data_IF_058939506911
#
_entry.id   IF_058939506911
#
_cell.length_a   1.000
_cell.length_b   1.000
_cell.length_c   1.000
_cell.angle_alpha   90.00
_cell.angle_beta   90.00
_cell.angle_gamma   90.00
#
_symmetry.space_group_name_H-M   'P 1'
#
loop_
_entity.id
_entity.type
_entity.pdbx_description
1 polymer ?
#
# COMPACT_ATOMS: atom_id res chain seq x y z
N UNK A 1 9.82 -23.74 28.64
CA UNK A 1 8.48 -24.24 28.14
C UNK A 1 7.95 -23.54 26.66
N UNK A 2 8.98 -22.91 25.63
CA UNK A 2 8.81 -22.74 24.58
C UNK A 2 7.03 -22.86 24.11
N UNK A 3 6.66 -21.80 23.74
CA UNK A 3 7.16 -20.56 23.45
C UNK A 3 6.70 -19.82 24.77
N UNK A 4 6.81 -19.76 26.13
CA UNK A 4 6.09 -18.94 27.14
C UNK A 4 7.42 -18.86 28.20
N UNK A 5 7.48 -17.49 28.79
CA UNK A 5 8.58 -17.48 29.33
C UNK A 5 8.14 -17.33 30.86
N UNK A 6 8.29 -17.52 31.94
CA UNK A 6 7.82 -16.56 33.55
C UNK A 6 8.55 -15.98 33.52
N UNK A 7 7.40 -14.40 34.09
CA UNK A 7 7.83 -13.52 34.45
C UNK A 7 7.43 -13.44 36.27
N UNK A 8 8.79 -13.54 37.13
CA UNK A 8 8.53 -13.73 38.34
C UNK A 8 8.33 -12.77 39.26
N UNK A 9 8.31 -11.53 38.45
CA UNK A 9 8.34 -10.40 39.28
C UNK A 9 6.72 -10.05 39.12
N UNK A 10 6.16 -10.31 38.59
CA UNK A 10 4.24 -10.28 38.29
C UNK A 10 3.59 -11.40 38.12
N UNK A 11 4.24 -12.43 38.51
CA UNK A 11 3.89 -13.73 38.39
C UNK A 11 3.11 -13.87 36.97
N UNK A 12 3.71 -14.31 35.83
CA UNK A 12 2.37 -14.09 34.65
C UNK A 12 3.59 -14.67 33.42
N UNK A 13 2.82 -15.67 32.53
CA UNK A 13 3.36 -16.22 31.53
C UNK A 13 3.46 -15.43 30.48
N UNK A 14 4.96 -14.70 29.68
CA UNK A 14 4.74 -14.09 28.83
C UNK A 14 5.50 -14.83 27.42
N UNK A 15 4.39 -15.04 26.05
CA UNK A 15 4.69 -15.40 24.62
C UNK A 15 5.65 -14.72 24.01
N UNK A 16 6.91 -15.41 23.97
CA UNK A 16 8.15 -14.84 23.39
C UNK A 16 7.96 -14.50 21.45
N UNK A 17 6.70 -15.25 21.30
CA UNK A 17 6.71 -15.25 19.55
C UNK A 17 5.37 -14.08 19.04
N UNK A 18 4.37 -14.20 20.56
CA UNK A 18 3.44 -13.23 20.12
C UNK A 18 3.24 -11.77 21.10
N UNK A 19 4.66 -11.73 21.89
CA UNK A 19 5.14 -10.43 22.72
C UNK A 19 3.80 -9.89 23.64
N UNK A 20 3.08 -11.02 24.48
CA UNK A 20 2.47 -10.44 25.21
C UNK A 20 2.12 -11.48 26.37
N UNK A 21 1.88 -11.07 27.93
CA UNK A 21 0.83 -11.84 28.74
C UNK A 21 -0.20 -12.78 28.74
N UNK A 22 -0.30 -13.70 29.26
CA UNK A 22 -1.21 -14.87 28.68
C UNK A 22 -1.78 -15.45 30.24
N UNK A 23 -3.04 -15.74 30.95
CA UNK A 23 -2.86 -16.27 32.26
C UNK A 23 -3.04 -17.61 31.85
N UNK A 24 -2.62 -18.22 32.67
CA UNK A 24 -2.29 -20.46 32.96
C UNK A 24 -3.31 -20.58 32.08
N UNK A 25 -4.85 -20.65 32.92
CA UNK A 25 -5.92 -21.04 32.38
C UNK A 25 -6.31 -20.92 30.54
N UNK A 26 -5.17 -19.75 29.74
CA UNK A 26 -5.93 -19.37 28.70
C UNK A 26 -4.87 -19.99 28.04
N UNK A 27 -3.62 -20.23 28.59
CA UNK A 27 -2.37 -21.15 28.19
C UNK A 27 -2.92 -21.92 26.68
N UNK A 28 -3.31 -22.76 27.02
CA UNK A 28 -3.40 -23.99 26.16
C UNK A 28 -4.60 -23.44 25.29
N UNK A 29 -5.63 -22.45 24.93
CA UNK A 29 -6.40 -22.10 23.87
C UNK A 29 -5.28 -21.12 23.28
N UNK A 30 -4.51 -20.55 24.15
CA UNK A 30 -3.57 -19.52 23.10
C UNK A 30 -2.83 -20.25 22.24
N UNK A 31 -2.12 -21.06 22.44
CA UNK A 31 -1.09 -22.12 21.92
C UNK A 31 -1.99 -22.96 20.62
N UNK A 32 -3.12 -23.31 21.05
CA UNK A 32 -4.02 -23.98 19.97
C UNK A 32 -4.35 -22.58 19.09
N UNK A 33 -4.77 -21.61 19.03
CA UNK A 33 -4.73 -20.57 18.32
C UNK A 33 -3.85 -20.17 17.93
N UNK A 34 -2.96 -19.70 18.34
CA UNK A 34 -1.42 -19.14 17.57
C UNK A 34 -0.34 -19.28 17.93
N UNK A 35 -0.33 -21.13 18.05
CA UNK A 35 0.76 -21.58 17.44
C UNK A 35 0.37 -23.22 17.22
N UNK A 36 -0.25 -23.18 16.13
CA UNK A 36 -0.79 -24.45 15.20
C UNK A 36 -0.03 -25.20 14.51
N UNK A 37 1.19 -25.59 14.83
CA UNK A 37 2.24 -25.97 14.11
C UNK A 37 2.62 -27.00 15.85
N UNK A 38 2.58 -26.11 16.93
CA UNK A 38 2.83 -27.43 18.04
C UNK A 38 1.53 -28.72 18.29
N UNK A 39 1.97 -29.93 18.26
CA UNK A 39 0.63 -30.92 18.27
C UNK A 39 0.54 -30.89 19.60
N UNK A 40 -0.88 -31.40 19.62
CA UNK A 40 -1.74 -30.94 20.88
C UNK A 40 -1.20 -31.83 22.06
N UNK A 41 -0.60 -32.62 22.22
CA UNK A 41 0.25 -33.28 23.17
C UNK A 41 1.20 -32.51 23.61
N UNK A 42 1.89 -31.64 23.12
CA UNK A 42 3.25 -30.75 23.56
C UNK A 42 2.14 -29.92 24.07
N UNK A 43 0.89 -29.24 23.36
CA UNK A 43 0.18 -28.14 24.04
C UNK A 43 -0.50 -28.20 25.78
N UNK A 44 -1.13 -29.72 25.62
CA UNK A 44 -1.46 -30.36 26.74
C UNK A 44 -0.29 -29.95 27.90
N UNK A 45 1.16 -30.30 27.21
CA UNK A 45 1.91 -30.93 28.55
C UNK A 45 2.80 -29.19 28.79
N UNK A 46 2.72 -28.63 27.98
CA UNK A 46 3.29 -26.84 28.12
C UNK A 46 2.11 -26.41 28.97
N UNK A 47 0.85 -26.40 28.59
CA UNK A 47 0.59 -25.95 29.45
C UNK A 47 -0.13 -26.32 31.45
N UNK A 48 0.00 -28.03 31.28
CA UNK A 48 0.18 -28.61 32.65
C UNK A 48 1.49 -27.59 33.17
N UNK A 49 2.85 -27.71 32.66
CA UNK A 49 4.25 -27.35 33.29
C UNK A 49 3.81 -25.45 33.77
N UNK A 50 3.24 -25.24 32.61
CA UNK A 50 2.79 -23.32 33.54
C UNK A 50 1.81 -23.22 34.24
N UNK A 51 1.02 -24.52 34.45
CA UNK A 51 -0.38 -24.55 35.63
C UNK A 51 0.46 -24.85 36.83
N UNK A 52 1.56 -25.60 36.98
CA UNK A 52 2.51 -26.15 38.44
C UNK A 52 3.34 -24.66 38.41
N UNK A 53 3.56 -24.03 38.06
CA UNK A 53 4.58 -22.86 38.36
C UNK A 53 3.39 -22.09 39.84
N UNK A 54 4.66 -22.48 41.17
CA UNK A 54 3.71 -21.38 42.36
C UNK A 54 3.57 -20.20 42.00
N UNK A 55 2.67 -19.58 42.75
CA UNK A 55 2.12 -18.26 42.56
C UNK A 55 1.58 -17.41 41.46
N UNK A 56 1.41 -18.27 40.59
CA UNK A 56 1.43 -18.15 39.23
C UNK A 56 -0.02 -17.23 39.03
N UNK A 57 -0.38 -16.82 37.89
CA UNK A 57 -2.11 -16.28 37.85
C UNK A 57 -2.85 -16.79 37.12
N UNK A 58 -4.01 -17.32 37.42
CA UNK A 58 -4.65 -18.13 36.88
C UNK A 58 -5.48 -18.03 35.85
N UNK A 59 -6.35 -16.84 35.95
CA UNK A 59 -7.59 -16.58 35.27
C UNK A 59 -7.58 -15.04 35.39
N UNK A 60 -8.54 -14.50 34.38
CA UNK A 60 -9.26 -13.19 34.42
C UNK A 60 -9.48 -12.44 35.59
N UNK A 61 -10.14 -13.30 36.74
CA UNK A 61 -11.04 -12.79 37.84
C UNK A 61 -9.52 -12.29 38.81
N UNK A 62 -8.66 -13.03 38.78
CA UNK A 62 -7.06 -12.79 39.41
C UNK A 62 -6.34 -11.19 38.63
N UNK A 63 -6.60 -10.91 37.82
CA UNK A 63 -6.08 -10.00 37.21
C UNK A 63 -7.01 -8.67 37.51
N UNK A 64 -7.90 -8.76 37.99
CA UNK A 64 -8.47 -7.39 38.87
C UNK A 64 -7.89 -6.67 39.68
N UNK A 65 -7.02 -7.53 40.43
CA UNK A 65 -6.12 -7.26 41.83
C UNK A 65 -4.61 -7.48 41.14
N UNK A 66 -4.62 -7.24 40.08
CA UNK A 66 -2.93 -7.22 39.66
C UNK A 66 -2.08 -6.15 39.72
N UNK A 67 -0.87 -6.15 40.41
CA UNK A 67 0.11 -5.12 40.65
C UNK A 67 0.64 -4.58 39.20
N UNK A 68 0.23 -3.59 38.91
CA UNK A 68 0.68 -2.90 37.83
C UNK A 68 2.43 -2.15 37.92
N UNK A 69 3.42 -2.16 37.40
CA UNK A 69 4.41 -1.70 37.06
C UNK A 69 4.29 -0.02 37.67
N UNK A 70 5.18 0.57 38.75
CA UNK A 70 5.85 1.68 38.56
C UNK A 70 6.02 2.39 37.45
N UNK A 71 5.73 3.48 37.17
CA UNK A 71 6.33 4.40 35.99
C UNK A 71 7.78 4.40 35.95
N UNK A 72 8.51 4.04 36.64
CA UNK A 72 10.32 4.53 36.78
C UNK A 72 10.54 3.19 36.03
N UNK A 73 9.92 1.76 36.54
CA UNK A 73 10.36 0.56 35.42
C UNK A 73 10.80 0.99 34.53
N UNK A 74 11.77 0.17 33.86
CA UNK A 74 12.58 -0.14 33.21
C UNK A 74 11.89 -0.61 31.75
N UNK A 75 11.94 -0.64 30.52
CA UNK A 75 10.86 -1.65 29.77
C UNK A 75 11.05 -3.08 29.73
N UNK A 76 9.65 -3.66 30.33
CA UNK A 76 9.84 -5.11 30.30
C UNK A 76 10.23 -6.20 29.60
N UNK A 77 11.01 -6.87 29.60
CA UNK A 77 11.09 -8.10 28.72
C UNK A 77 9.96 -9.08 28.00
N UNK A 78 10.76 -9.43 26.72
CA UNK A 78 9.23 -10.51 26.29
C UNK A 78 7.80 -9.86 25.66
N UNK A 79 7.31 -8.66 26.39
CA UNK A 79 6.18 -8.33 25.92
C UNK A 79 6.50 -6.98 24.40
N UNK A 80 5.46 -6.77 24.37
CA UNK A 80 5.30 -5.75 23.08
C UNK A 80 6.36 -4.63 23.60
N UNK A 81 7.39 -3.87 22.49
CA UNK A 81 8.28 -2.75 22.92
C UNK A 81 7.23 -1.50 23.23
N UNK A 82 8.00 -0.38 24.36
CA UNK A 82 7.25 0.53 24.91
C UNK A 82 6.59 1.34 24.00
N UNK A 83 5.20 1.86 23.74
CA UNK A 83 4.80 2.80 22.64
C UNK A 83 5.09 4.05 23.16
N UNK A 84 5.52 5.12 22.38
CA UNK A 84 5.64 6.64 23.26
C UNK A 84 4.34 7.36 23.05
N UNK A 85 3.16 7.13 22.36
CA UNK A 85 2.54 7.88 21.80
C UNK A 85 1.37 7.81 23.60
N UNK A 86 1.85 7.20 24.59
CA UNK A 86 1.18 6.85 25.64
C UNK A 86 0.69 8.79 26.45
N UNK A 87 -0.40 8.84 26.80
CA UNK A 87 -1.18 10.17 27.02
C UNK A 87 -1.34 9.65 28.54
N UNK A 88 -0.42 10.45 29.18
CA UNK A 88 -0.39 10.18 30.85
C UNK A 88 -1.09 11.51 31.82
N UNK A 89 -2.28 11.50 32.84
CA UNK A 89 -3.01 12.02 33.38
C UNK A 89 -2.04 12.80 34.59
N UNK A 90 -2.12 13.98 34.68
CA UNK A 90 -1.00 14.47 35.54
C UNK A 90 -1.41 14.06 37.09
N UNK A 91 -2.59 13.98 37.45
CA UNK A 91 -2.59 13.81 38.87
C UNK A 91 -2.61 12.08 38.99
N UNK A 92 -2.62 11.38 38.37
CA UNK A 92 -2.79 9.95 38.69
C UNK A 92 -1.75 9.31 37.68
N UNK A 93 -1.73 7.92 38.02
CA UNK A 93 -1.34 6.77 37.33
C UNK A 93 -1.64 6.55 36.38
N UNK A 94 -3.10 6.82 35.63
CA UNK A 94 -3.48 6.31 34.28
C UNK A 94 -3.10 6.71 33.04
N UNK A 95 -2.81 6.04 32.60
CA UNK A 95 -1.97 6.06 30.88
C UNK A 95 -2.89 4.99 29.74
N UNK A 96 -2.84 5.75 28.88
CA UNK A 96 -3.82 5.42 27.58
C UNK A 96 -3.08 6.26 26.19
N UNK A 97 -3.10 5.19 25.10
CA UNK A 97 -3.12 5.62 24.28
C UNK A 97 -4.08 7.15 23.08
N UNK A 98 -5.16 6.85 23.54
CA UNK A 98 -6.06 7.77 22.65
C UNK A 98 -6.78 9.17 23.56
N UNK A 99 -6.64 10.05 22.88
CA UNK A 99 -7.18 11.33 23.60
C UNK A 99 -8.50 11.36 23.62
N UNK A 100 -9.39 10.39 23.22
CA UNK A 100 -10.74 10.30 23.78
C UNK A 100 -10.80 9.47 24.90
N UNK A 101 -10.32 8.07 24.84
CA UNK A 101 -10.30 7.87 26.25
C UNK A 101 -9.92 8.28 27.44
N UNK A 102 -8.51 9.44 27.03
CA UNK A 102 -7.80 9.70 27.78
C UNK A 102 -9.25 11.41 28.88
N UNK A 103 -9.96 11.80 27.51
CA UNK A 103 -11.03 13.10 28.05
C UNK A 103 -11.61 12.00 28.60
N UNK A 104 -12.36 10.64 28.54
CA UNK A 104 -13.25 9.99 29.31
C UNK A 104 -12.67 10.27 30.83
N UNK A 105 -11.69 9.69 31.14
CA UNK A 105 -11.10 9.39 32.30
C UNK A 105 -11.17 10.50 32.70
N UNK A 106 -10.59 12.02 32.05
CA UNK A 106 -10.15 12.97 33.32
C UNK A 106 -12.13 13.67 33.79
N UNK A 107 -12.69 13.26 32.63
CA UNK A 107 -13.93 13.59 33.23
C UNK A 107 -14.94 12.64 34.39
N UNK A 108 -14.85 11.40 34.20
CA UNK A 108 -14.97 10.30 34.86
C UNK A 108 -14.75 10.55 36.10
N UNK A 109 -13.58 10.62 36.64
CA UNK A 109 -12.81 9.98 37.68
C UNK A 109 -12.50 11.58 38.59
N UNK A 110 -11.95 12.70 37.39
CA UNK A 110 -11.37 13.84 37.60
C UNK A 110 -12.35 15.10 37.28
N UNK A 111 -13.80 14.79 37.00
CA UNK A 111 -14.36 15.61 37.03
C UNK A 111 -14.29 16.75 35.33
N UNK A 112 -12.86 16.65 35.03
CA UNK A 112 -12.70 17.77 33.97
C UNK A 112 -13.78 18.00 32.66
N UNK A 113 -13.59 19.01 32.81
CA UNK A 113 -14.89 19.69 31.77
C UNK A 113 -13.88 20.51 30.30
N UNK A 114 -14.85 20.08 29.41
CA UNK A 114 -13.42 20.46 28.21
C UNK A 114 -14.03 22.01 27.80
N UNK A 115 -13.31 22.64 27.53
CA UNK A 115 -13.70 23.94 27.30
C UNK A 115 -14.16 24.19 25.81
N UNK A 116 -13.91 23.91 25.11
CA UNK A 116 -14.39 23.61 23.81
C UNK A 116 -15.80 23.38 23.36
N UNK A 117 -16.81 23.43 23.48
CA UNK A 117 -18.25 23.61 23.21
C UNK A 117 -18.08 23.79 21.58
N UNK A 118 -19.26 23.46 20.85
CA UNK A 118 -19.62 22.95 19.71
C UNK A 118 -20.02 24.46 18.94
N UNK A 119 -19.44 25.38 17.77
CA UNK A 119 -19.71 26.52 17.50
C UNK A 119 -18.35 27.26 17.44
N UNK A 120 -18.19 27.65 16.01
CA UNK A 120 -17.13 29.11 16.53
C UNK A 120 -16.27 28.39 15.24
N UNK A 121 -15.43 29.60 14.78
CA UNK A 121 -14.67 29.43 13.80
C UNK A 121 -13.62 28.84 13.71
N UNK A 122 -13.76 27.14 13.22
CA UNK A 122 -12.24 26.43 13.76
C UNK A 122 -10.94 26.47 13.28
N UNK A 123 -11.06 27.38 12.46
CA UNK A 123 -9.56 28.13 11.69
C UNK A 123 -8.79 28.72 12.82
N UNK A 124 -9.02 29.78 13.60
CA UNK A 124 -8.68 30.21 14.87
C UNK A 124 -8.75 29.53 15.72
N UNK A 125 -9.25 28.43 16.28
CA UNK A 125 -9.38 27.69 17.40
C UNK A 125 -8.23 26.74 17.29
N UNK A 126 -8.08 26.33 16.35
CA UNK A 126 -6.59 25.48 15.98
C UNK A 126 -5.42 25.79 16.07
N UNK A 127 -5.48 27.20 15.87
CA UNK A 127 -3.99 27.96 16.40
C UNK A 127 -4.06 28.63 17.92
N UNK A 128 -4.79 28.08 18.68
CA UNK A 128 -4.34 28.58 20.04
C UNK A 128 -3.57 26.96 20.75
N UNK A 129 -2.53 27.39 21.49
CA UNK A 129 -1.77 26.42 22.62
C UNK A 129 -3.09 25.90 23.03
N UNK A 130 -2.96 24.79 23.47
CA UNK A 130 -4.17 24.31 24.20
C UNK A 130 -3.24 23.32 25.62
N UNK A 131 -3.95 23.77 26.71
CA UNK A 131 -3.89 23.28 28.00
C UNK A 131 -4.45 22.38 28.18
N UNK A 132 -3.71 21.35 27.80
CA UNK A 132 -4.34 20.04 28.41
C UNK A 132 -3.89 19.24 29.46
N UNK A 133 -4.53 18.51 30.38
CA UNK A 133 -4.40 18.38 31.98
C UNK A 133 -3.60 16.62 32.09
N UNK A 134 -3.36 16.50 30.77
CA UNK A 134 -2.15 15.08 30.38
C UNK A 134 -0.54 15.51 29.85
N UNK A 135 0.59 14.83 30.35
CA UNK A 135 1.26 14.79 29.58
C UNK A 135 1.08 13.78 28.27
N UNK A 136 1.78 13.96 26.88
CA UNK A 136 1.96 13.26 25.70
C UNK A 136 3.46 12.45 25.69
N UNK A 137 2.88 12.05 24.83
CA UNK A 137 4.68 11.37 24.55
C UNK A 137 4.91 10.16 26.02
N UNK A 138 4.55 9.79 26.64
CA UNK A 138 4.69 9.04 28.16
C UNK A 138 5.21 7.46 27.19
N UNK A 139 6.14 7.08 27.72
CA UNK A 139 6.79 5.56 27.05
C UNK A 139 5.38 4.69 27.92
N UNK A 140 4.90 4.07 27.32
CA UNK A 140 4.05 3.40 27.80
C UNK A 140 4.27 1.35 27.52
N UNK A 141 3.71 0.46 28.47
CA UNK A 141 3.50 -1.00 27.77
C UNK A 141 2.18 -1.29 28.37
N UNK A 142 1.94 -2.57 27.96
CA UNK A 142 0.76 -2.95 27.73
C UNK A 142 1.48 -4.22 28.73
N UNK A 143 0.66 -5.69 29.60
CA UNK A 143 1.01 -7.13 29.75
C UNK A 143 -0.22 -7.80 28.89
N UNK A 144 -1.76 -7.67 28.61
CA UNK A 144 -2.33 -8.36 27.95
C UNK A 144 -3.20 -7.52 26.97
N UNK A 145 -3.41 -7.76 25.98
CA UNK A 145 -4.28 -7.05 24.57
C UNK A 145 -5.54 -6.98 24.99
N UNK A 146 -6.10 -7.39 25.95
CA UNK A 146 -7.53 -7.35 26.11
C UNK A 146 -7.85 -7.82 27.11
N UNK A 147 -9.28 -7.72 27.67
CA UNK A 147 -10.32 -8.44 28.92
C UNK A 147 -9.41 -7.13 30.06
N UNK A 148 -9.85 -8.02 31.26
CA UNK A 148 -9.67 -7.57 32.52
C UNK A 148 -7.94 -6.96 32.85
N UNK A 149 -6.97 -7.54 32.29
CA UNK A 149 -5.44 -7.07 32.58
C UNK A 149 -5.07 -6.30 31.11
N UNK A 150 -6.23 -5.89 30.27
CA UNK A 150 -5.77 -4.82 29.09
C UNK A 150 -5.45 -3.27 29.69
N UNK A 151 -4.38 -2.69 30.38
CA UNK A 151 -4.22 -1.76 30.87
C UNK A 151 -2.37 -1.29 30.35
N UNK A 152 -2.52 0.30 30.17
CA UNK A 152 -1.33 0.64 29.90
C UNK A 152 -0.79 1.12 31.17
N UNK A 153 0.45 0.94 31.31
CA UNK A 153 1.51 1.58 32.50
C UNK A 153 2.85 2.39 31.78
N UNK A 154 3.06 3.22 32.77
CA UNK A 154 4.21 3.92 31.75
C UNK A 154 6.06 3.61 32.26
N UNK A 155 6.73 3.10 31.24
CA UNK A 155 8.27 2.30 31.69
C UNK A 155 9.12 3.81 32.05
N UNK A 156 10.01 3.41 32.28
CA UNK A 156 11.57 4.73 32.16
C UNK A 156 11.39 6.00 32.31
N UNK A 157 10.19 6.21 33.35
CA UNK A 157 10.21 7.70 34.29
C UNK A 157 11.32 8.24 34.91
N UNK A 158 11.89 9.56 34.52
CA UNK A 158 12.83 10.08 35.10
C UNK A 158 14.48 9.03 34.69
N UNK A 159 14.88 7.89 34.00
CA UNK A 159 15.82 7.34 33.76
C UNK A 159 16.59 8.71 32.70
N UNK A 160 17.38 9.38 33.26
CA UNK A 160 17.86 10.14 31.89
C UNK A 160 19.14 8.87 31.26
N UNK A 161 18.68 8.29 30.27
CA UNK A 161 19.59 7.56 29.26
C UNK A 161 20.91 8.26 29.45
N UNK A 162 21.69 8.43 30.62
CA UNK A 162 23.25 8.58 30.61
C UNK A 162 23.98 7.95 30.28
N UNK A 163 24.31 8.75 29.10
CA UNK A 163 26.24 8.29 28.24
C UNK A 163 26.12 6.46 27.82
N UNK A 164 25.18 6.54 26.77
CA UNK A 164 25.37 6.22 25.42
C UNK A 164 24.14 6.96 24.06
N UNK A 165 24.07 8.09 24.43
CA UNK A 165 23.34 9.36 24.20
C UNK A 165 23.91 10.11 22.82
N UNK A 166 24.10 9.57 21.39
CA UNK A 166 23.61 10.92 20.46
C UNK A 166 22.96 11.73 21.25
N UNK A 167 23.38 12.96 20.57
CA UNK A 167 22.78 14.47 20.92
C UNK A 167 21.20 14.35 20.30
N UNK A 168 20.56 15.13 21.24
CA UNK A 168 19.02 16.27 21.40
C UNK A 168 19.36 17.26 20.34
N UNK A 169 18.08 18.32 20.01
CA UNK A 169 17.26 18.42 19.85
C UNK A 169 16.42 18.75 18.11
N UNK A 170 15.11 19.00 17.59
CA UNK A 170 14.01 19.41 18.75
C UNK A 170 12.98 18.54 17.47
N UNK A 171 11.88 18.49 18.31
CA UNK A 171 10.62 17.47 17.96
C UNK A 171 10.12 17.53 16.54
N UNK A 172 10.33 16.38 15.94
CA UNK A 172 9.57 15.73 14.71
C UNK A 172 9.60 14.48 14.82
N UNK A 173 8.19 13.93 14.84
CA UNK A 173 7.40 12.99 13.90
C UNK A 173 8.36 11.59 14.42
N UNK A 174 7.64 10.87 15.82
CA UNK A 174 7.90 9.72 15.71
C UNK A 174 7.61 8.60 14.81
N UNK A 175 6.77 8.37 13.86
CA UNK A 175 6.56 7.90 13.10
C UNK A 175 7.52 7.38 11.78
N UNK A 176 8.32 8.86 11.51
CA UNK A 176 9.77 8.67 11.24
C UNK A 176 11.02 8.20 11.80
N UNK A 177 11.00 8.01 13.46
CA UNK A 177 11.86 7.58 13.51
C UNK A 177 12.06 5.99 13.63
N UNK A 178 10.96 5.42 13.12
CA UNK A 178 10.14 4.36 13.39
C UNK A 178 10.94 3.19 11.51
N UNK A 179 10.54 4.39 10.73
CA UNK A 179 10.67 4.30 9.81
C UNK A 179 12.20 4.53 9.67
N UNK A 180 12.81 5.56 10.40
CA UNK A 180 14.37 5.55 10.03
C UNK A 180 15.13 4.61 10.72
N UNK A 181 14.68 3.61 11.62
CA UNK A 181 15.07 2.59 11.98
C UNK A 181 15.21 1.64 11.35
N UNK A 182 13.79 1.57 10.51
CA UNK A 182 14.04 0.00 9.39
C UNK A 182 14.58 0.49 8.59
N UNK A 183 14.42 1.63 7.89
CA UNK A 183 15.56 2.47 6.65
C UNK A 183 16.83 2.51 6.84
N UNK A 184 17.03 2.11 8.48
CA UNK A 184 18.52 2.63 8.81
C UNK A 184 18.91 1.05 8.73
N UNK A 185 18.05 -0.22 8.99
CA UNK A 185 18.65 -1.33 9.19
C UNK A 185 18.84 -2.32 7.90
N UNK A 186 17.86 -1.46 6.77
CA UNK A 186 17.59 -1.85 5.38
C UNK A 186 18.59 -1.35 4.28
N UNK A 187 19.03 0.01 4.87
CA UNK A 187 19.97 1.16 4.42
C UNK A 187 21.29 0.07 4.58
N UNK A 188 21.58 -0.32 6.18
CA UNK A 188 22.98 -1.42 6.53
C UNK A 188 23.02 -2.81 5.83
N UNK A 189 21.62 -2.94 5.23
CA UNK A 189 21.38 -4.50 4.49
C UNK A 189 21.91 -3.85 2.68
N UNK A 190 21.27 -3.00 2.49
CA UNK A 190 21.14 -2.80 1.02
C UNK A 190 22.68 -1.90 0.69
N UNK A 191 23.48 -1.34 1.42
CA UNK A 191 24.99 -0.81 1.18
C UNK A 191 26.23 -1.80 1.33
N UNK A 192 25.91 -2.92 1.76
CA UNK A 192 26.17 -4.33 0.60
C UNK A 192 26.37 -4.30 -0.56
N UNK A 193 25.60 -3.17 -1.05
CA UNK A 193 25.31 -3.21 -2.55
C UNK A 193 25.91 -4.43 -3.87
N UNK A 194 25.41 -5.55 -4.02
CA UNK A 194 25.66 -6.31 -5.42
C UNK A 194 24.53 -5.49 -6.42
N UNK A 195 25.28 -5.03 -7.33
CA UNK A 195 24.57 -4.31 -8.87
C UNK A 195 23.94 -5.12 -8.88
N UNK A 196 24.00 -6.47 -8.98
CA UNK A 196 23.07 -7.80 -9.39
C UNK A 196 22.07 -7.80 -8.47
N UNK A 197 20.47 -7.91 -8.83
CA UNK A 197 19.46 -8.21 -7.54
C UNK A 197 19.80 -10.03 -7.51
N UNK A 198 19.85 -9.84 -5.86
CA UNK A 198 20.30 -10.95 -5.64
C UNK A 198 18.89 -11.71 -4.70
N UNK A 199 18.32 -13.10 -5.19
CA UNK A 199 17.07 -13.63 -4.56
C UNK A 199 17.31 -13.63 -3.07
N UNK A 200 16.66 -13.51 -2.17
CA UNK A 200 16.71 -13.36 -0.81
C UNK A 200 16.82 -14.89 0.01
N UNK A 201 17.38 -14.45 1.12
CA UNK A 201 17.09 -16.25 1.83
C UNK A 201 15.71 -15.52 2.82
N UNK A 202 14.69 -16.06 2.54
CA UNK A 202 13.78 -15.78 3.41
C UNK A 202 13.50 -15.42 4.58
N UNK A 203 14.42 -15.65 5.47
CA UNK A 203 14.64 -15.63 7.00
C UNK A 203 15.65 -14.54 7.32
N UNK A 204 16.00 -13.80 6.22
CA UNK A 204 17.51 -12.36 6.79
C UNK A 204 16.62 -11.52 5.63
N UNK A 205 15.48 -11.48 5.29
CA UNK A 205 14.89 -10.21 4.82
C UNK A 205 13.96 -9.09 5.45
N UNK A 206 14.78 -8.12 5.60
CA UNK A 206 14.17 -6.97 6.60
C UNK A 206 12.43 -6.56 6.13
N UNK A 207 12.64 -6.39 4.88
CA UNK A 207 11.22 -6.00 4.32
C UNK A 207 10.36 -6.92 3.91
N UNK A 208 9.16 -7.26 4.94
CA UNK A 208 7.74 -8.37 4.61
C UNK A 208 7.18 -7.62 3.76
N UNK A 209 7.54 -7.39 2.78
CA UNK A 209 6.54 -6.18 2.13
C UNK A 209 7.44 -6.68 0.42
N UNK A 210 8.59 -6.70 0.29
CA UNK A 210 9.09 -7.41 -0.63
C UNK A 210 9.45 -8.78 -0.74
N UNK A 211 8.87 -9.64 0.14
CA UNK A 211 9.05 -11.11 0.23
C UNK A 211 7.07 -11.22 0.01
N UNK A 212 6.36 -10.53 0.23
CA UNK A 212 4.71 -10.82 -0.47
C UNK A 212 4.47 -10.33 -1.71
N UNK A 213 5.34 -9.72 -2.27
CA UNK A 213 5.58 -9.12 -3.74
C UNK A 213 6.50 -9.93 -4.92
N UNK A 214 7.39 -10.56 -4.46
CA UNK A 214 8.34 -11.15 -5.16
C UNK A 214 9.34 -10.76 -5.92
N UNK A 215 9.30 -9.56 -5.65
CA UNK A 215 10.15 -8.32 -6.58
C UNK A 215 12.01 -9.01 -6.98
N UNK A 216 12.33 -9.45 -6.01
CA UNK A 216 14.02 -9.68 -5.37
C UNK A 216 14.10 -11.58 -5.97
N UNK A 217 13.11 -11.92 -5.84
CA UNK A 217 13.14 -13.43 -6.82
C UNK A 217 12.73 -13.16 -8.37
N UNK A 218 12.02 -12.23 -8.41
CA UNK A 218 11.41 -11.60 -10.29
C UNK A 218 12.49 -11.02 -10.79
N UNK A 219 13.44 -10.19 -10.18
CA UNK A 219 14.45 -9.88 -10.83
C UNK A 219 15.85 -10.48 -10.86
N UNK A 220 16.06 -11.17 -10.07
CA UNK A 220 16.87 -12.11 -9.62
C UNK A 220 18.35 -12.38 -10.77
N UNK A 221 19.27 -12.19 -10.33
CA UNK A 221 20.48 -11.80 -11.39
C UNK A 221 20.81 -10.66 -12.70
N UNK A 222 19.63 -9.80 -12.21
CA UNK A 222 19.82 -8.10 -13.10
C UNK A 222 20.08 -7.41 -12.48
N UNK A 223 20.86 -6.60 -13.53
CA UNK A 223 21.80 -5.07 -12.94
C UNK A 223 20.55 -4.09 -12.54
N UNK A 224 20.64 -3.54 -10.95
CA UNK A 224 19.21 -2.85 -10.35
C UNK A 224 19.53 -1.40 -11.50
N UNK A 225 21.18 -0.95 -11.53
CA UNK A 225 21.15 0.18 -12.00
C UNK A 225 20.85 0.55 -12.80
N UNK A 226 20.91 -0.56 -14.13
CA UNK A 226 20.60 -0.71 -15.79
C UNK A 226 19.01 -1.06 -15.48
N UNK A 227 18.44 -1.55 -14.86
CA UNK A 227 16.90 -1.46 -14.43
C UNK A 227 16.62 -0.76 -14.15
N UNK A 228 17.18 0.34 -13.23
CA UNK A 228 16.62 1.77 -12.79
C UNK A 228 16.96 2.65 -13.89
N UNK A 229 18.13 2.44 -14.82
CA UNK A 229 17.79 3.57 -15.92
C UNK A 229 16.99 3.39 -16.61
N UNK A 230 16.33 2.30 -17.30
CA UNK A 230 15.52 2.72 -18.18
C UNK A 230 14.04 3.45 -17.58
N UNK A 231 13.71 3.86 -16.29
CA UNK A 231 13.22 4.86 -15.76
C UNK A 231 13.36 6.51 -15.82
N UNK A 232 14.61 6.70 -16.09
CA UNK A 232 15.53 7.75 -15.86
C UNK A 232 14.38 8.96 -17.40
N UNK A 233 14.21 10.07 -16.91
CA UNK A 233 13.41 10.99 -17.63
C UNK A 233 14.19 10.67 -19.20
N UNK A 234 13.09 11.17 -19.88
CA UNK A 234 13.17 11.33 -21.67
C UNK A 234 14.41 12.29 -21.81
N UNK A 235 15.32 12.34 -22.91
CA UNK A 235 16.14 12.91 -22.92
C UNK A 235 16.22 13.55 -24.73
N UNK A 236 16.90 14.53 -24.67
CA UNK A 236 16.43 15.51 -26.55
C UNK A 236 16.42 14.11 -27.48
N UNK A 237 17.28 13.23 -27.44
CA UNK A 237 17.49 12.33 -28.17
C UNK A 237 16.32 11.82 -28.41
N UNK A 238 15.37 10.93 -28.05
CA UNK A 238 14.70 9.87 -27.27
C UNK A 238 13.23 10.83 -28.00
N UNK A 239 13.42 11.00 -29.26
CA UNK A 239 11.92 11.64 -29.86
C UNK A 239 10.53 11.35 -29.66
N UNK A 240 10.98 9.71 -30.36
CA UNK A 240 9.57 8.83 -30.34
C UNK A 240 8.93 8.99 -29.19
N UNK A 241 9.72 8.46 -28.32
CA UNK A 241 9.30 8.17 -26.99
C UNK A 241 8.51 9.22 -25.98
N UNK A 242 8.98 10.43 -26.70
CA UNK A 242 8.72 11.78 -26.31
C UNK A 242 6.76 11.65 -26.78
N UNK A 243 6.63 11.39 -28.12
CA UNK A 243 5.61 11.55 -28.93
C UNK A 243 5.02 10.54 -28.01
N UNK A 244 5.18 8.87 -28.32
CA UNK A 244 4.63 8.32 -27.06
C UNK A 244 3.64 8.85 -25.98
N UNK A 245 4.81 8.62 -25.02
CA UNK A 245 4.01 9.64 -24.26
C UNK A 245 3.49 11.13 -23.89
N UNK A 246 3.44 12.03 -25.22
CA UNK A 246 2.57 13.21 -25.40
C UNK A 246 0.86 12.32 -26.23
N UNK A 247 0.91 11.38 -27.14
CA UNK A 247 -0.46 10.07 -27.47
C UNK A 247 -0.97 9.48 -26.12
N UNK A 248 0.33 9.07 -24.91
CA UNK A 248 -0.66 8.40 -24.03
C UNK A 248 -1.18 9.26 -23.25
N UNK A 249 -0.89 10.56 -22.71
CA UNK A 249 -1.24 11.77 -21.91
C UNK A 249 -2.94 12.50 -22.71
N UNK A 250 -2.92 12.38 -24.08
CA UNK A 250 -4.24 12.69 -24.09
C UNK A 250 -5.14 11.41 -24.31
N UNK A 251 -4.40 10.27 -24.33
CA UNK A 251 -5.43 9.34 -24.79
C UNK A 251 -6.01 8.95 -22.77
N UNK A 252 -5.25 9.43 -21.81
CA UNK A 252 -5.24 9.31 -20.31
C UNK A 252 -6.18 9.94 -19.86
N UNK A 253 -6.15 11.96 -20.49
CA UNK A 253 -7.20 12.69 -20.27
C UNK A 253 -8.17 12.40 -20.62
N UNK A 254 -8.33 11.94 -22.06
CA UNK A 254 -9.83 11.26 -22.87
C UNK A 254 -10.33 10.25 -21.94
N UNK A 255 -9.67 9.31 -21.26
CA UNK A 255 -10.27 8.20 -20.34
C UNK A 255 -10.53 8.70 -19.14
N UNK A 256 -9.78 9.62 -18.47
CA UNK A 256 -10.48 10.45 -17.23
C UNK A 256 -11.79 11.10 -17.13
N UNK A 257 -11.94 11.91 -18.09
CA UNK A 257 -13.07 12.39 -18.75
C UNK A 257 -14.31 11.71 -18.90
N UNK A 258 -13.92 10.86 -19.84
CA UNK A 258 -15.27 9.54 -20.15
C UNK A 258 -15.55 8.57 -18.66
N UNK A 259 -14.53 9.01 -17.55
CA UNK A 259 -15.16 7.71 -16.44
C UNK A 259 -16.05 8.76 -15.57
N UNK A 260 -16.91 9.52 -15.82
CA UNK A 260 -17.80 10.21 -15.01
C UNK A 260 -19.15 10.03 -14.93
N UNK A 261 -19.74 10.36 -14.13
CA UNK A 261 -21.10 9.58 -14.16
C UNK A 261 -22.16 10.09 -15.25
N UNK A 262 -21.99 11.26 -15.14
CA UNK A 262 -22.67 12.34 -16.50
C UNK A 262 -22.97 11.63 -18.21
N UNK A 263 -21.37 11.37 -18.13
CA UNK A 263 -20.89 10.61 -19.22
C UNK A 263 -21.34 8.86 -19.66
N UNK A 264 -21.18 8.06 -19.03
CA UNK A 264 -21.45 6.64 -18.90
C UNK A 264 -22.62 5.95 -17.92
N UNK A 265 -22.85 7.05 -16.75
CA UNK A 265 -23.74 6.56 -15.52
C UNK A 265 -23.05 6.11 -14.39
N UNK A 266 -23.70 5.40 -13.15
CA UNK A 266 -23.05 5.07 -12.29
C UNK A 266 -23.42 3.66 -12.17
N UNK A 267 -23.84 2.95 -13.22
CA UNK A 267 -23.85 1.29 -13.25
C UNK A 267 -22.64 0.90 -14.20
N UNK A 268 -22.47 1.41 -14.84
CA UNK A 268 -20.83 1.66 -15.59
C UNK A 268 -19.74 1.49 -14.32
N UNK A 269 -19.63 2.49 -13.82
CA UNK A 269 -18.83 3.26 -12.69
C UNK A 269 -19.03 1.99 -11.80
N UNK A 270 -19.98 1.13 -11.00
CA UNK A 270 -19.76 0.05 -9.94
C UNK A 270 -19.20 -1.46 -10.79
N UNK A 271 -19.64 -1.19 -12.27
CA UNK A 271 -18.81 -2.33 -12.92
C UNK A 271 -17.00 -2.28 -12.64
N UNK A 272 -16.83 -1.18 -13.37
CA UNK A 272 -15.63 -0.66 -12.97
C UNK A 272 -14.80 -1.00 -12.40
N UNK A 273 -15.45 -0.40 -10.73
CA UNK A 273 -15.08 -0.58 -9.40
C UNK A 273 -14.69 -1.93 -8.69
N UNK A 274 -15.90 -2.84 -9.00
CA UNK A 274 -15.94 -4.45 -9.29
C UNK A 274 -14.67 -4.82 -8.94
N UNK A 275 -14.37 -5.79 -7.62
CA UNK A 275 -13.28 -6.30 -6.79
C UNK A 275 -13.40 -8.11 -7.46
N UNK A 276 -14.32 -8.30 -7.04
CA UNK A 276 -15.02 -9.79 -6.79
C UNK A 276 -16.42 -10.08 -7.35
N UNK A 277 -16.12 -11.27 -8.54
CA UNK A 277 -17.21 -11.48 -9.43
C UNK A 277 -18.78 -12.09 -7.90
N UNK A 278 -19.85 -11.51 -8.32
CA UNK A 278 -20.92 -11.59 -7.60
C UNK A 278 -21.04 -10.60 -6.39
N UNK A 279 -19.75 -9.84 -6.26
CA UNK A 279 -20.19 -8.94 -4.76
C UNK A 279 -20.08 -7.77 -5.32
N UNK A 280 -21.56 -6.79 -5.43
CA UNK A 280 -21.46 -5.58 -5.44
C UNK A 280 -20.34 -4.47 -5.09
N UNK A 281 -19.92 -3.27 -5.60
CA UNK A 281 -19.04 -2.71 -4.49
C UNK A 281 -19.74 -1.66 -4.13
N UNK A 282 -19.61 -1.04 -2.85
CA UNK A 282 -20.31 -0.52 -1.58
C UNK A 282 -20.59 1.22 -2.49
N UNK A 283 -19.44 1.79 -3.50
CA UNK A 283 -19.38 2.86 -3.84
C UNK A 283 -19.01 3.13 -5.57
N UNK A 284 -19.40 3.88 -6.19
CA UNK A 284 -19.11 3.88 -7.72
C UNK A 284 -17.97 4.17 -7.94
N UNK A 285 -17.09 3.94 -8.94
CA UNK A 285 -15.71 4.32 -9.50
C UNK A 285 -15.99 5.83 -9.69
N UNK A 286 -14.72 6.99 -8.82
CA UNK A 286 -14.56 7.89 -8.93
C UNK A 286 -13.18 8.37 -9.20
N UNK A 287 -13.35 8.68 -10.71
CA UNK A 287 -12.44 9.73 -11.06
C UNK A 287 -11.81 11.13 -10.63
N UNK A 288 -12.55 11.91 -9.79
CA UNK A 288 -12.25 12.66 -9.33
C UNK A 288 -10.84 12.99 -8.14
N UNK A 289 -10.00 13.74 -8.70
CA UNK A 289 -8.76 13.93 -8.05
C UNK A 289 -8.09 14.96 -8.53
N UNK A 290 -7.41 15.60 -7.42
CA UNK A 290 -6.39 17.08 -7.57
C UNK A 290 -5.42 16.87 -8.69
N UNK A 291 -5.41 17.90 -9.42
CA UNK A 291 -4.37 17.70 -10.60
C UNK A 291 -3.10 17.44 -10.51
N UNK A 292 -2.82 17.46 -9.51
CA UNK A 292 -1.18 17.40 -8.89
C UNK A 292 -1.54 15.79 -8.75
N UNK A 293 -2.32 15.22 -8.05
CA UNK A 293 -2.37 13.81 -8.20
C UNK A 293 -2.83 13.35 -9.11
N UNK A 294 -3.45 13.77 -10.45
CA UNK A 294 -3.26 12.96 -11.46
C UNK A 294 -1.88 13.03 -12.41
N UNK A 295 -1.27 14.29 -12.21
CA UNK A 295 0.07 14.04 -13.02
C UNK A 295 1.15 13.02 -12.32
N UNK A 296 1.04 13.00 -11.02
CA UNK A 296 1.65 12.10 -10.40
C UNK A 296 1.12 10.46 -11.23
N UNK A 297 0.00 10.35 -11.39
CA UNK A 297 -0.56 9.04 -11.42
C UNK A 297 -0.10 8.91 -13.09
N UNK A 298 -0.55 9.66 -13.85
CA UNK A 298 0.15 10.11 -15.14
C UNK A 298 1.91 9.64 -15.31
N UNK A 299 2.76 10.14 -14.47
CA UNK A 299 3.77 10.01 -13.92
C UNK A 299 4.23 8.08 -13.97
N UNK A 300 3.67 7.66 -13.52
CA UNK A 300 3.79 6.13 -13.06
C UNK A 300 3.66 5.19 -14.38
N UNK A 301 2.61 5.77 -15.17
CA UNK A 301 2.18 4.68 -16.18
C UNK A 301 3.28 5.42 -17.31
N UNK A 302 3.77 6.71 -17.20
CA UNK A 302 4.95 7.16 -18.35
C UNK A 302 6.48 6.39 -17.82
N UNK A 303 6.63 6.31 -16.71
CA UNK A 303 8.02 5.42 -16.63
C UNK A 303 7.32 3.84 -16.76
N UNK A 304 6.15 3.32 -16.64
CA UNK A 304 6.05 1.94 -17.16
C UNK A 304 6.07 1.46 -19.03
N UNK A 305 5.77 2.76 -19.25
CA UNK A 305 5.71 3.09 -20.58
C UNK A 305 7.61 3.21 -21.11
N UNK A 306 8.18 3.79 -20.30
CA UNK A 306 9.74 4.08 -20.91
C UNK A 306 10.36 2.81 -20.93
N UNK A 307 9.93 1.78 -19.39
CA UNK A 307 10.86 0.65 -18.95
C UNK A 307 10.39 -0.02 -20.55
N UNK A 308 8.83 -0.54 -20.84
CA UNK A 308 8.70 -1.46 -22.13
C UNK A 308 9.55 -0.74 -22.93
N UNK A 309 9.11 0.05 -23.71
CA UNK A 309 9.81 0.86 -24.78
C UNK A 309 11.49 0.86 -24.59
N UNK A 310 12.23 1.53 -23.60
CA UNK A 310 13.66 0.94 -23.61
C UNK A 310 14.29 -0.56 -23.59
N UNK A 311 13.02 -0.96 -22.83
CA UNK A 311 13.71 -2.52 -22.68
C UNK A 311 13.59 -3.38 -23.55
N UNK A 312 12.58 -2.73 -24.64
CA UNK A 312 12.43 -4.38 -25.81
C UNK A 312 13.32 -4.51 -26.51
N UNK A 313 14.59 -3.48 -26.77
CA UNK A 313 16.12 -4.16 -27.25
C UNK A 313 16.92 -5.16 -27.04
N UNK A 314 16.58 -4.61 -25.34
CA UNK A 314 17.59 -5.51 -24.58
C UNK A 314 17.71 -6.58 -24.62
N UNK A 315 19.11 -7.17 -24.37
CA UNK A 315 19.05 -8.51 -24.17
C UNK A 315 18.45 -9.53 -23.51
N UNK A 316 17.67 -10.83 -23.61
CA UNK A 316 17.03 -11.24 -22.73
C UNK A 316 17.52 -11.61 -21.46
N UNK A 317 18.77 -11.39 -20.89
CA UNK A 317 19.81 -11.73 -20.15
C UNK A 317 19.73 -10.48 -19.36
N UNK A 318 19.49 -8.90 -19.83
CA UNK A 318 19.58 -7.66 -18.73
C UNK A 318 18.12 -7.45 -18.93
N UNK A 319 17.03 -7.68 -19.48
CA UNK A 319 15.56 -7.47 -20.03
C UNK A 319 14.69 -8.28 -18.53
N UNK A 320 13.99 -7.14 -17.48
CA UNK A 320 13.26 -7.42 -16.89
C UNK A 320 11.99 -8.58 -17.76
N UNK A 321 11.71 -9.63 -16.71
CA UNK A 321 11.53 -10.95 -17.34
C UNK A 321 9.45 -10.95 -18.06
N UNK A 322 9.24 -9.99 -17.98
CA UNK A 322 7.94 -9.53 -19.25
C UNK A 322 7.70 -10.23 -20.17
N UNK A 323 6.71 -10.63 -20.82
CA UNK A 323 6.52 -10.97 -22.25
C UNK A 323 5.53 -10.50 -22.58
N UNK A 324 5.10 -9.87 -23.63
CA UNK A 324 4.28 -9.79 -24.69
C UNK A 324 3.45 -10.77 -25.13
N UNK A 325 2.55 -10.85 -25.11
CA UNK A 325 1.70 -11.69 -25.84
C UNK A 325 1.85 -11.95 -27.51
N UNK A 326 1.48 -12.55 -28.07
CA UNK A 326 1.85 -11.97 -29.22
C UNK A 326 0.59 -10.96 -29.59
N UNK A 327 -0.50 -11.00 -29.58
CA UNK A 327 -1.41 -9.51 -29.29
C UNK A 327 -0.89 -8.19 -28.60
N UNK A 328 -0.08 -8.95 -27.74
CA UNK A 328 0.19 -7.55 -26.76
C UNK A 328 1.31 -6.89 -27.71
N UNK A 329 1.94 -7.46 -28.17
CA UNK A 329 3.59 -6.84 -29.10
C UNK A 329 2.56 -6.47 -30.48
N UNK A 330 1.95 -7.27 -30.99
CA UNK A 330 1.64 -6.80 -32.25
C UNK A 330 0.57 -5.22 -32.15
N UNK A 331 -0.17 -5.27 -31.00
CA UNK A 331 -0.68 -3.84 -30.69
C UNK A 331 0.33 -2.23 -30.05
N UNK A 332 1.14 -3.12 -29.24
CA UNK A 332 2.08 -2.08 -28.89
C UNK A 332 2.75 -1.84 -30.28
N UNK A 333 3.96 -2.81 -30.99
CA UNK A 333 4.55 -2.35 -32.40
C UNK A 333 3.58 -1.34 -32.88
N UNK A 334 2.17 -1.96 -33.41
CA UNK A 334 1.27 -1.18 -34.45
C UNK A 334 1.18 0.66 -33.82
N UNK A 335 1.25 0.55 -32.48
CA UNK A 335 0.91 1.72 -31.77
C UNK A 335 3.00 2.52 -31.84
N UNK A 336 3.29 2.40 -32.09
CA UNK A 336 4.90 2.81 -31.83
C UNK A 336 5.22 3.32 -32.95
N UNK A 337 5.35 2.23 -34.45
CA UNK A 337 5.66 2.02 -35.17
C UNK A 337 4.64 3.68 -36.09
N UNK A 338 3.21 3.64 -35.28
CA UNK A 338 2.66 4.42 -35.68
C UNK A 338 2.87 6.16 -35.42
N UNK A 339 3.56 5.98 -34.17
CA UNK A 339 3.78 7.37 -33.91
C UNK A 339 5.79 7.66 -34.58
N UNK A 340 6.35 6.61 -34.26
CA UNK A 340 7.26 6.99 -35.33
C UNK A 340 7.01 7.34 -36.69
N UNK A 341 6.29 7.02 -37.07
CA UNK A 341 5.80 7.42 -39.09
C UNK A 341 5.55 8.71 -38.80
N UNK A 342 4.31 9.13 -37.74
CA UNK A 342 4.08 10.02 -36.97
C UNK A 342 5.34 11.71 -37.26
N UNK A 343 6.32 11.41 -36.72
CA UNK A 343 7.36 11.78 -36.75
C UNK A 343 7.97 12.53 -38.05
N UNK A 344 7.35 11.55 -39.23
CA UNK A 344 8.43 12.01 -40.07
C UNK A 344 7.56 12.90 -41.16
N UNK A 345 6.56 13.22 -41.01
CA UNK A 345 5.48 13.53 -41.77
C UNK A 345 4.33 14.54 -41.42
N UNK A 346 4.62 15.43 -41.17
CA UNK A 346 4.30 16.69 -40.86
C UNK A 346 3.50 18.04 -41.54
N UNK A 347 2.18 17.74 -42.78
CA UNK A 347 1.70 18.42 -43.77
C UNK A 347 0.53 17.72 -44.20
N UNK A 348 -0.57 17.88 -44.54
CA UNK A 348 -1.54 17.96 -44.09
C UNK A 348 -2.69 18.72 -43.57
N UNK A 349 -4.03 18.67 -44.44
CA UNK A 349 -5.43 18.97 -44.29
C UNK A 349 -5.82 19.25 -42.67
N UNK A 350 -6.09 19.61 -41.73
CA UNK A 350 -6.91 19.84 -40.24
C UNK A 350 -7.38 18.69 -40.09
N UNK A 351 -8.76 18.07 -41.05
CA UNK A 351 -8.79 16.81 -40.88
C UNK A 351 -8.58 15.97 -40.94
N UNK A 352 -7.52 15.73 -42.12
CA UNK A 352 -6.83 14.61 -42.09
C UNK A 352 -5.74 14.18 -40.89
N UNK A 353 -5.10 15.38 -40.22
CA UNK A 353 -4.51 15.69 -38.88
C UNK A 353 -5.49 14.92 -37.59
N UNK A 354 -6.55 15.54 -37.50
CA UNK A 354 -7.26 15.03 -36.50
C UNK A 354 -7.44 13.62 -36.29
N UNK A 355 -7.79 12.95 -38.04
CA UNK A 355 -7.97 11.69 -37.80
C UNK A 355 -7.29 10.93 -37.38
N UNK A 356 -5.32 11.66 -38.01
CA UNK A 356 -4.71 10.84 -37.54
C UNK A 356 -4.11 10.43 -36.54
N UNK A 357 -4.83 11.62 -35.91
CA UNK A 357 -4.43 11.96 -34.18
C UNK A 357 -5.61 10.81 -33.34
N UNK A 358 -6.66 10.60 -33.94
CA UNK A 358 -7.40 9.82 -33.50
C UNK A 358 -7.19 8.07 -33.60
N UNK A 359 -6.71 7.63 -34.67
CA UNK A 359 -5.89 6.78 -34.92
C UNK A 359 -5.15 6.21 -33.98
N UNK A 360 -4.10 7.11 -34.00
CA UNK A 360 -2.91 6.76 -33.12
C UNK A 360 -2.84 6.50 -31.89
N UNK A 361 -4.04 7.45 -30.86
CA UNK A 361 -4.80 7.70 -29.54
C UNK A 361 -5.45 6.19 -29.54
N UNK A 362 -6.07 5.78 -30.18
CA UNK A 362 -6.83 4.59 -30.79
C UNK A 362 -5.94 3.22 -30.39
N UNK A 363 -4.96 3.39 -31.26
CA UNK A 363 -3.72 2.06 -30.66
C UNK A 363 -3.31 2.14 -29.67
N UNK A 364 -3.17 3.25 -29.03
CA UNK A 364 -2.52 3.98 -27.83
C UNK A 364 -3.13 3.12 -26.90
N UNK A 365 -4.75 2.91 -26.68
CA UNK A 365 -5.31 2.39 -25.87
C UNK A 365 -5.86 1.24 -26.14
N UNK A 366 -5.61 0.59 -26.92
CA UNK A 366 -5.91 -1.07 -27.51
C UNK A 366 -4.94 -1.40 -27.14
N UNK A 367 -3.43 -0.61 -26.89
CA UNK A 367 -1.76 -1.42 -26.59
C UNK A 367 -2.43 -1.67 -25.08
N UNK A 368 -2.22 -0.36 -24.33
CA UNK A 368 -2.32 -0.57 -22.99
C UNK A 368 -3.62 -1.20 -22.31
N UNK A 369 -4.59 -1.42 -22.95
CA UNK A 369 -6.09 -2.02 -22.40
C UNK A 369 -5.32 -3.39 -22.38
N UNK A 370 -4.84 -3.92 -23.61
CA UNK A 370 -4.32 -5.24 -23.64
C UNK A 370 -3.35 -5.71 -22.42
N UNK A 371 -2.53 -4.80 -22.11
CA UNK A 371 -1.79 -5.02 -20.69
C UNK A 371 -2.62 -5.10 -19.33
N UNK A 372 -3.41 -4.52 -19.70
CA UNK A 372 -4.48 -5.13 -18.39
C UNK A 372 -5.46 -5.84 -18.43
N UNK A 373 -5.98 -6.35 -19.58
CA UNK A 373 -6.78 -7.65 -19.72
C UNK A 373 -6.42 -9.04 -19.48
N UNK A 374 -4.82 -9.41 -19.52
CA UNK A 374 -4.69 -10.77 -19.45
C UNK A 374 -3.98 -11.13 -18.18
N UNK A 375 -4.52 -12.55 -17.67
CA UNK A 375 -4.27 -12.74 -16.50
C UNK A 375 -2.59 -13.85 -16.87
N UNK A 376 -1.63 -13.44 -16.18
CA UNK A 376 -0.60 -14.30 -16.29
C UNK A 376 -0.15 -15.70 -16.70
N UNK A 377 0.30 -15.83 -17.38
CA UNK A 377 0.53 -16.97 -17.90
C UNK A 377 1.02 -18.30 -17.45
N UNK A 378 2.22 -18.38 -17.08
CA UNK A 378 3.14 -19.32 -16.53
C UNK A 378 3.10 -18.77 -15.10
N UNK A 379 3.65 -17.54 -14.95
CA UNK A 379 4.16 -17.09 -13.59
C UNK A 379 3.79 -15.55 -13.62
N UNK A 380 3.66 -14.86 -12.51
CA UNK A 380 3.31 -13.41 -12.17
C UNK A 380 4.29 -12.32 -12.90
N UNK A 381 5.69 -12.85 -12.77
CA UNK A 381 7.01 -12.23 -13.24
C UNK A 381 6.95 -12.16 -15.13
N UNK A 382 5.92 -12.42 -15.58
CA UNK A 382 5.86 -12.35 -17.37
C UNK A 382 4.62 -11.41 -17.35
N UNK A 383 4.18 -10.73 -16.60
CA UNK A 383 3.35 -9.57 -16.99
C UNK A 383 3.96 -8.44 -16.55
N UNK A 384 3.91 -7.69 -18.29
CA UNK A 384 4.21 -6.43 -18.28
C UNK A 384 3.67 -5.26 -17.13
N UNK A 385 3.11 -5.63 -16.41
CA UNK A 385 2.01 -4.41 -15.83
C UNK A 385 3.21 -5.13 -14.17
N UNK A 386 3.27 -6.12 -14.00
CA UNK A 386 3.79 -6.20 -12.57
C UNK A 386 5.44 -6.71 -12.84
N UNK A 387 5.72 -7.06 -13.46
CA UNK A 387 7.20 -6.46 -13.90
C UNK A 387 7.43 -5.17 -14.04
N UNK A 388 6.92 -4.28 -14.92
CA UNK A 388 7.54 -3.01 -14.98
C UNK A 388 7.08 -2.06 -13.53
N UNK A 389 6.47 -2.74 -12.61
CA UNK A 389 5.78 -2.19 -10.95
C UNK A 389 7.41 -3.01 -10.43
N UNK A 390 7.73 -4.08 -10.56
CA UNK A 390 9.05 -4.83 -9.92
C UNK A 390 10.22 -3.47 -10.08
N UNK A 391 10.62 -2.94 -11.71
CA UNK A 391 11.35 -2.41 -11.78
C UNK A 391 11.29 -0.66 -11.13
N UNK A 392 10.14 -0.36 -10.82
CA UNK A 392 9.48 0.78 -10.39
C UNK A 392 9.77 0.80 -8.97
N UNK A 393 9.89 -0.57 -8.29
CA UNK A 393 10.35 -1.02 -6.87
C UNK A 393 11.38 -0.38 -6.55
N UNK A 394 12.85 -0.24 -7.56
CA UNK A 394 14.04 0.20 -7.71
C UNK A 394 14.18 1.39 -7.32
N UNK A 395 15.40 2.31 -6.29
CA UNK A 395 15.26 3.54 -5.91
C UNK A 395 16.35 3.89 -6.62
N UNK A 396 16.57 4.72 -6.79
CA UNK A 396 17.51 5.85 -7.48
C UNK A 396 19.64 5.60 -6.84
N UNK A 397 19.19 5.04 -5.64
CA UNK A 397 20.53 4.74 -4.69
C UNK A 397 20.88 3.00 -5.09
N UNK A 398 20.26 2.45 -5.81
CA UNK A 398 19.75 0.68 -5.68
C UNK A 398 18.86 0.27 -4.89
N UNK A 399 18.45 0.73 -3.73
CA UNK A 399 17.59 0.57 -3.29
C UNK A 399 16.27 -0.03 -2.96
N UNK A 400 15.18 -0.22 -2.24
CA UNK A 400 14.01 -0.68 -2.74
C UNK A 400 12.91 -0.39 -1.96
N UNK A 401 11.93 0.85 -2.69
CA UNK A 401 10.93 1.25 -2.15
C UNK A 401 10.14 0.68 -0.76
N UNK A 402 9.61 1.57 0.02
CA UNK A 402 9.10 1.37 1.23
C UNK A 402 7.80 0.71 0.59
N UNK A 403 6.80 -0.10 1.60
CA UNK A 403 5.28 -0.25 1.11
C UNK A 403 4.53 0.71 1.21
N UNK A 404 4.63 1.84 2.40
CA UNK A 404 4.07 3.36 2.39
C UNK A 404 3.86 4.18 0.94
N UNK A 405 5.36 3.79 0.33
CA UNK A 405 5.77 4.76 -0.54
C UNK A 405 5.29 4.15 -2.29
N UNK A 406 5.35 3.20 -1.79
CA UNK A 406 4.63 2.22 -3.33
C UNK A 406 3.03 1.52 -3.56
N UNK A 407 2.91 2.29 -2.39
CA UNK A 407 1.19 1.47 -2.46
C UNK A 407 0.64 2.65 -3.37
N UNK A 408 1.53 3.71 -3.42
CA UNK A 408 0.28 5.22 -4.22
C UNK A 408 0.58 4.65 -5.73
N UNK A 409 1.65 3.83 -6.47
CA UNK A 409 2.16 3.24 -7.33
C UNK A 409 1.06 2.80 -7.98
N UNK A 410 0.45 1.56 -7.20
CA UNK A 410 -0.79 0.80 -7.66
C UNK A 410 -1.69 1.23 -7.23
N UNK A 411 -2.22 2.55 -6.76
CA UNK A 411 -3.26 3.02 -6.90
C UNK A 411 -3.76 4.15 -7.85
N UNK A 412 -2.06 4.54 -8.33
CA UNK A 412 -2.16 4.92 -9.78
C UNK A 412 -2.30 4.08 -10.78
N UNK A 413 -1.79 2.62 -10.99
CA UNK A 413 -2.07 1.51 -11.73
C UNK A 413 -3.37 1.45 -11.92
N UNK A 414 -3.99 1.11 -10.53
CA UNK A 414 -5.27 0.33 -10.79
C UNK A 414 -6.31 1.54 -11.49
N UNK A 415 -5.95 3.06 -10.59
CA UNK A 415 -7.33 4.04 -10.96
C UNK A 415 -7.29 4.11 -12.22
N UNK A 416 -6.17 4.43 -12.97
CA UNK A 416 -6.11 4.81 -14.61
C UNK A 416 -6.62 3.81 -15.09
N UNK A 417 -5.70 2.03 -14.88
CA UNK A 417 -6.33 1.40 -15.82
C UNK A 417 -7.64 1.04 -15.83
N UNK A 418 -8.52 1.37 -14.88
CA UNK A 418 -10.52 1.10 -14.88
C UNK A 418 -10.40 2.50 -15.93
N UNK A 419 -10.05 4.03 -15.76
CA UNK A 419 -10.37 4.54 -16.63
C UNK A 419 -10.34 4.50 -17.76
N UNK A 420 -9.28 3.82 -18.51
CA UNK A 420 -8.94 2.67 -19.57
C UNK A 420 -10.26 1.94 -20.51
N UNK A 421 -10.43 0.93 -18.95
CA UNK A 421 -10.99 -0.01 -19.69
C UNK A 421 -12.69 0.22 -20.00
N UNK A 422 -13.12 1.74 -19.18
CA UNK A 422 -14.45 2.65 -19.67
C UNK A 422 -14.10 3.44 -20.37
N UNK A 423 -12.72 3.73 -21.20
CA UNK A 423 -12.76 4.45 -22.02
C UNK A 423 -13.24 3.66 -23.22
N UNK A 424 -12.51 2.62 -23.46
CA UNK A 424 -12.61 1.36 -24.44
C UNK A 424 -13.38 0.88 -24.50
N UNK A 425 -14.41 1.03 -23.86
CA UNK A 425 -15.51 0.13 -23.84
C UNK A 425 -16.82 1.34 -24.39
N UNK A 426 -16.77 2.40 -24.25
CA UNK A 426 -17.51 3.41 -24.29
C UNK A 426 -17.01 4.15 -26.04
N UNK A 427 -15.86 3.82 -26.34
CA UNK A 427 -15.70 3.75 -27.90
C UNK A 427 -15.97 2.62 -29.01
N UNK A 428 -15.75 1.74 -28.29
CA UNK A 428 -16.78 0.25 -28.57
C UNK A 428 -17.89 0.50 -29.06
N UNK A 429 -18.58 0.82 -28.30
CA UNK A 429 -19.86 1.38 -28.02
C UNK A 429 -20.08 2.59 -29.17
N UNK A 430 -19.35 3.50 -29.50
CA UNK A 430 -19.53 4.18 -30.52
C UNK A 430 -19.25 3.88 -32.07
N UNK A 431 -18.35 3.28 -32.16
CA UNK A 431 -18.24 2.44 -33.31
C UNK A 431 -18.79 1.44 -33.79
N UNK A 432 -19.52 0.59 -32.55
CA UNK A 432 -20.79 0.03 -33.14
C UNK A 432 -22.07 0.54 -33.65
N UNK A 433 -22.53 2.12 -33.03
CA UNK A 433 -23.37 2.20 -33.39
C UNK A 433 -23.40 3.20 -34.45
N UNK A 434 -22.09 3.44 -34.97
CA UNK A 434 -21.80 4.16 -36.08
C UNK A 434 -22.32 3.25 -37.43
N UNK A 435 -21.32 2.17 -37.21
CA UNK A 435 -21.61 1.15 -38.27
C UNK A 435 -22.73 0.33 -38.27
N UNK A 436 -23.63 0.58 -37.51
CA UNK A 436 -25.16 0.31 -37.84
C UNK A 436 -25.90 0.91 -37.94
N UNK A 437 -25.08 2.93 -37.71
CA UNK A 437 -26.09 3.32 -38.43
C UNK A 437 -26.42 3.47 -39.98
N UNK A 438 -25.24 2.99 -40.23
CA UNK A 438 -25.08 3.06 -42.19
C UNK A 438 -26.23 1.97 -42.61
N UNK A 439 -26.70 1.29 -42.06
CA UNK A 439 -27.68 0.22 -42.70
C UNK A 439 -29.42 0.28 -42.14
N UNK A 440 -29.26 0.80 -40.78
CA UNK A 440 -30.97 0.45 -40.24
C UNK A 440 -31.09 2.12 -39.54
N UNK A 441 -30.36 3.15 -39.52
CA UNK A 441 -30.41 4.36 -38.84
C UNK A 441 -30.49 4.71 -37.85
N UNK A 442 -30.11 5.62 -37.43
CA UNK A 442 -29.49 6.20 -35.86
C UNK A 442 -30.08 6.01 -35.12
N UNK A 443 -30.86 5.96 -34.76
CA UNK A 443 -32.02 5.94 -33.80
C UNK A 443 -32.11 3.94 -32.94
N UNK A 444 -32.10 3.11 -34.49
CA UNK A 444 -32.20 1.68 -33.90
C UNK A 444 -31.26 1.39 -33.84
N UNK A 445 -29.78 2.03 -34.54
CA UNK A 445 -28.79 1.51 -34.42
C UNK A 445 -28.49 1.80 -32.73
N UNK A 446 -28.78 3.10 -32.61
CA UNK A 446 -28.58 3.73 -30.93
C UNK A 446 -28.74 2.88 -29.76
N UNK A 447 -30.67 1.95 -30.20
CA UNK A 447 -31.19 1.29 -29.16
C UNK A 447 -30.29 -0.27 -29.41
N UNK A 448 -30.23 -0.84 -30.63
CA UNK A 448 -29.73 -2.83 -30.96
C UNK A 448 -28.14 -2.23 -30.08
N UNK A 449 -27.27 -1.50 -29.85
CA UNK A 449 -26.01 -1.26 -30.03
C UNK A 449 -25.54 -1.75 -28.58
N UNK A 450 -25.05 -2.39 -28.54
CA UNK A 450 -23.87 -3.16 -27.08
C UNK A 450 -23.97 -1.83 -25.84
N UNK A 451 -24.26 -2.10 -24.77
CA UNK A 451 -24.51 -1.21 -23.66
C UNK A 451 -22.65 -1.13 -23.32
N UNK A 452 -22.21 0.03 -22.81
CA UNK A 452 -21.35 0.44 -22.37
C UNK A 452 -21.26 -0.32 -21.26
N UNK A 453 -21.94 -0.32 -20.32
CA UNK A 453 -22.68 -1.42 -18.62
C UNK A 453 -22.04 -3.18 -19.51
N UNK A 454 -22.29 -3.10 -20.33
CA UNK A 454 -22.26 -5.03 -20.73
C UNK A 454 -20.57 -4.91 -21.03
N UNK A 455 -19.88 -4.24 -21.86
CA UNK A 455 -18.84 -4.30 -22.47
C UNK A 455 -17.64 -4.08 -21.55
N UNK A 456 -18.39 -3.17 -20.41
CA UNK A 456 -17.17 -3.27 -19.27
C UNK A 456 -16.91 -4.44 -18.14
N UNK A 457 -18.51 -4.84 -18.29
CA UNK A 457 -18.38 -5.95 -17.61
C UNK A 457 -18.08 -6.79 -17.61
N UNK A 458 -18.07 -7.14 -19.36
CA UNK A 458 -17.21 -8.61 -20.37
C UNK A 458 -15.81 -8.03 -19.80
N UNK A 459 -15.22 -7.27 -19.79
CA UNK A 459 -13.37 -6.56 -19.29
C UNK A 459 -13.30 -6.50 -17.96
N UNK A 460 -13.87 -6.97 -17.32
CA UNK A 460 -13.98 -6.74 -15.78
C UNK A 460 -14.22 -8.62 -14.80
N UNK A 461 -14.41 -9.14 -15.32
CA UNK A 461 -15.26 -10.88 -15.01
C UNK A 461 -14.35 -11.30 -15.88
#
# INVERSE_FOLDING_TARGET
MEPFVHNAQYSIIICTSCKYAVVTNEAAAHLRNHHRSISNKVRVQVAKVVGDIPDIIQSQAELQSFPYPDATVEPIGHIAPPQTDGLRYQACRYVCRRVRNMQEHCRVEHGWKNEWQKGGNVRSKARAPREVPWTTGVPCQRFFPSRAGSRWFEVGRGQTLAGNSGSAEPGTDDAAWFVALHDEQEQRFEAGGREEVSALDEKLEPNGYLYRVGWTKDLEGLNKTKLHEATRPIEDDEETLRNVWAVFDSVADKARATAAPHKVGHDVLFEAERREVGKKPVRPFDNRMEADTWQRYKEVWRKMICIWFRTDEWADEDRPPYRFTIRQGELWDAFTDRVEMDTSTQAGREEEVERKCLEVERKCLDAVVSFIEEPYRQSQRENAIISALAVLGIREDGGWHQATEYTTNYSAVIKVAKMFVVYQAWLERQDEVEEMSKTKGAEVAYDEATSVFHLVRDKVQ
#
